data_IF_336353929985
#
_entry.id   IF_336353929985
#
_cell.length_a   1.000
_cell.length_b   1.000
_cell.length_c   1.000
_cell.angle_alpha   90.00
_cell.angle_beta   90.00
_cell.angle_gamma   90.00
#
_symmetry.space_group_name_H-M   'P 1'
#
loop_
_entity.id
_entity.type
_entity.pdbx_description
1 polymer ?
#
# COMPACT_ATOMS: atom_id res chain seq x y z
N UNK A 1 0.79 16.20 -8.17
CA UNK A 1 -0.17 16.48 -6.71
C UNK A 1 -0.39 18.16 -6.44
N UNK A 2 -0.43 18.66 -7.71
CA UNK A 2 0.00 20.50 -7.67
C UNK A 2 -1.62 21.39 -8.07
N UNK A 3 -2.39 20.09 -9.03
CA UNK A 3 -3.46 20.53 -9.23
C UNK A 3 -4.69 20.09 -7.96
N UNK A 4 -4.51 19.54 -7.13
CA UNK A 4 -5.57 20.03 -5.92
C UNK A 4 -5.88 21.02 -5.12
N UNK A 5 -5.00 21.66 -4.98
CA UNK A 5 -4.96 22.75 -4.28
C UNK A 5 -4.75 23.90 -5.29
N UNK A 6 -4.91 23.68 -6.38
CA UNK A 6 -5.14 24.83 -7.27
C UNK A 6 -6.22 26.12 -6.72
N UNK A 7 -6.03 27.45 -7.26
CA UNK A 7 -6.81 28.41 -6.80
C UNK A 7 -8.28 28.48 -7.59
N UNK A 8 -8.10 27.90 -8.53
CA UNK A 8 -9.00 27.68 -9.78
C UNK A 8 -9.96 26.46 -9.55
N UNK A 9 -10.94 26.78 -8.47
CA UNK A 9 -12.01 25.89 -7.75
C UNK A 9 -11.77 24.37 -9.08
N UNK A 10 -12.26 25.09 -10.55
CA UNK A 10 -12.63 23.84 -11.33
C UNK A 10 -11.55 22.96 -11.56
N UNK A 11 -10.80 23.30 -11.25
CA UNK A 11 -9.12 22.43 -11.77
C UNK A 11 -8.78 21.40 -10.21
N UNK A 12 -9.50 22.37 -9.33
CA UNK A 12 -9.81 21.01 -7.92
C UNK A 12 -10.93 20.32 -8.24
N UNK A 13 -11.90 20.40 -8.78
CA UNK A 13 -13.29 19.62 -8.79
C UNK A 13 -12.75 18.66 -9.85
N UNK A 14 -12.31 19.46 -11.08
CA UNK A 14 -12.16 17.76 -12.30
C UNK A 14 -10.74 17.27 -11.55
N UNK A 15 -9.78 17.51 -10.42
CA UNK A 15 -8.89 16.71 -10.27
C UNK A 15 -9.68 15.48 -9.48
N UNK A 16 -10.47 16.01 -8.67
CA UNK A 16 -11.23 15.26 -7.21
C UNK A 16 -11.87 14.07 -7.87
N UNK A 17 -12.66 14.41 -9.30
CA UNK A 17 -13.81 13.67 -9.87
C UNK A 17 -12.66 12.55 -10.35
N UNK A 18 -11.68 13.12 -11.06
CA UNK A 18 -10.74 11.99 -12.06
C UNK A 18 -9.61 11.43 -11.24
N UNK A 19 -9.44 11.62 -9.89
CA UNK A 19 -9.08 10.59 -8.78
C UNK A 19 -10.21 9.44 -8.60
N UNK A 20 -11.37 10.13 -8.46
CA UNK A 20 -12.49 8.67 -8.38
C UNK A 20 -12.59 7.80 -9.56
N UNK A 21 -12.80 8.09 -10.51
CA UNK A 21 -12.48 7.84 -11.95
C UNK A 21 -11.60 6.67 -12.01
N UNK A 22 -10.34 7.45 -11.81
CA UNK A 22 -8.76 6.23 -11.46
C UNK A 22 -8.85 5.03 -10.78
N UNK A 23 -10.17 4.96 -9.50
CA UNK A 23 -10.30 3.64 -9.02
C UNK A 23 -8.92 3.36 -7.78
N UNK A 24 -7.85 4.14 -7.81
CA UNK A 24 -6.57 4.01 -7.10
C UNK A 24 -6.89 4.14 -5.40
N UNK A 25 -6.47 3.02 -5.04
CA UNK A 25 -6.30 3.21 -3.40
C UNK A 25 -6.02 4.10 -2.93
N UNK A 26 -4.58 4.36 -3.26
CA UNK A 26 -3.90 5.49 -2.42
C UNK A 26 -4.53 6.95 -2.49
N UNK A 27 -5.41 7.19 -3.61
CA UNK A 27 -6.21 8.14 -3.42
C UNK A 27 -7.05 8.82 -2.41
N UNK A 28 -7.21 7.53 -1.62
CA UNK A 28 -8.29 7.40 -0.58
C UNK A 28 -7.95 8.78 0.68
N UNK A 29 -6.70 8.24 0.62
CA UNK A 29 -6.25 9.05 1.77
C UNK A 29 -5.61 10.61 1.55
N UNK A 30 -5.74 11.18 -0.04
CA UNK A 30 -5.53 12.62 -0.43
C UNK A 30 -7.10 12.84 -0.80
N UNK A 31 -8.19 12.34 -0.98
CA UNK A 31 -9.81 12.65 -0.80
C UNK A 31 -10.32 12.37 0.05
N UNK A 32 -10.15 12.15 1.30
CA UNK A 32 -10.64 12.18 2.96
C UNK A 32 -10.17 13.49 3.38
N UNK A 33 -8.95 13.91 2.78
CA UNK A 33 -8.50 15.59 3.53
C UNK A 33 -9.32 16.41 2.65
N UNK A 34 -10.07 16.57 1.20
CA UNK A 34 -11.05 16.88 0.70
C UNK A 34 -12.29 16.88 1.53
N UNK A 35 -12.71 15.84 1.97
CA UNK A 35 -13.66 15.42 2.62
C UNK A 35 -14.01 16.04 3.81
N UNK A 36 -12.73 16.35 4.54
CA UNK A 36 -12.92 17.24 5.61
C UNK A 36 -12.54 18.55 5.49
N UNK A 37 -13.14 19.52 4.18
CA UNK A 37 -13.44 21.04 3.96
C UNK A 37 -14.61 21.40 4.11
N UNK A 38 -15.03 22.59 4.18
CA UNK A 38 -16.59 23.22 4.31
C UNK A 38 -17.64 22.51 4.26
N UNK A 39 -18.89 22.28 4.97
CA UNK A 39 -19.93 21.39 5.17
C UNK A 39 -20.60 21.94 3.69
N UNK A 40 -20.39 23.13 2.99
CA UNK A 40 -20.95 23.92 1.53
C UNK A 40 -19.95 23.73 0.45
N UNK A 41 -18.64 23.00 0.31
CA UNK A 41 -18.29 23.14 -0.24
C UNK A 41 -18.40 22.15 -1.30
N UNK A 42 -18.67 22.39 -2.87
CA UNK A 42 -18.74 21.29 -3.96
C UNK A 42 -17.41 20.09 -4.42
N UNK A 43 -16.18 20.48 -3.61
CA UNK A 43 -15.03 19.63 -3.36
C UNK A 43 -15.00 18.41 -2.10
N UNK A 44 -15.64 19.40 -1.50
CA UNK A 44 -16.38 18.12 0.08
C UNK A 44 -17.49 17.15 -0.89
N UNK A 45 -18.18 17.41 -1.24
CA UNK A 45 -19.23 16.80 -2.21
C UNK A 45 -18.98 15.57 -3.00
N UNK A 46 -17.96 16.17 -4.34
CA UNK A 46 -16.91 15.54 -4.99
C UNK A 46 -16.29 14.24 -4.43
N UNK A 47 -15.32 14.67 -3.44
CA UNK A 47 -14.78 13.93 -2.51
C UNK A 47 -15.43 13.17 -1.84
N UNK A 48 -16.50 12.97 -0.56
CA UNK A 48 -17.01 12.09 -0.15
C UNK A 48 -17.90 11.07 -1.18
N UNK A 49 -18.22 11.25 -2.39
CA UNK A 49 -18.91 10.51 -3.30
C UNK A 49 -17.94 9.68 -4.09
N UNK A 50 -16.05 10.44 -4.12
CA UNK A 50 -15.45 9.54 -4.91
C UNK A 50 -15.05 8.60 -3.86
N UNK A 51 -15.20 8.87 -2.65
CA UNK A 51 -14.51 7.90 -1.64
C UNK A 51 -15.68 6.95 -1.65
N UNK A 52 -16.80 7.06 -1.69
CA UNK A 52 -17.97 6.02 -1.70
C UNK A 52 -17.73 4.96 -2.38
N UNK A 53 -17.43 5.36 -3.31
CA UNK A 53 -17.63 4.80 -4.96
C UNK A 53 -16.23 3.94 -5.14
N UNK A 54 -15.13 4.40 -4.37
CA UNK A 54 -13.86 3.86 -4.63
C UNK A 54 -13.72 2.75 -3.16
N UNK A 55 -14.36 3.10 -2.84
CA UNK A 55 -14.73 1.57 -1.22
C UNK A 55 -16.00 0.94 -1.53
N UNK A 56 -17.07 1.18 -2.22
CA UNK A 56 -18.16 0.22 -2.81
C UNK A 56 -17.40 -0.04 -4.28
N UNK A 57 -16.36 -0.23 -4.51
CA UNK A 57 -15.82 -0.52 -6.21
C UNK A 57 -14.50 -1.62 -5.82
N UNK A 58 -13.86 -1.68 -4.72
CA UNK A 58 -13.43 -2.57 -4.05
C UNK A 58 -14.48 -4.01 -3.63
N UNK A 59 -14.35 -4.78 -4.58
CA UNK A 59 -15.30 -6.19 -4.01
C UNK A 59 -14.17 -6.52 -3.14
N UNK A 60 -14.89 -6.92 -2.06
CA UNK A 60 -14.48 -7.94 -1.46
C UNK A 60 -13.06 -9.30 -1.84
N UNK A 61 -13.67 -9.41 -2.79
CA UNK A 61 -12.80 -11.10 -3.70
C UNK A 61 -11.71 -10.25 -3.91
N UNK A 62 -11.17 -8.75 -4.55
CA UNK A 62 -9.85 -8.75 -4.72
C UNK A 62 -9.22 -8.13 -3.38
N UNK A 63 -9.71 -7.65 -2.58
CA UNK A 63 -8.90 -7.65 -1.04
C UNK A 63 -8.65 -9.21 -0.94
N UNK A 64 -9.31 -10.16 -0.73
CA UNK A 64 -9.02 -11.71 -0.48
C UNK A 64 -7.83 -12.18 -1.30
N UNK A 65 -7.93 -11.76 -2.64
CA UNK A 65 -6.93 -12.04 -3.62
C UNK A 65 -5.46 -11.82 -2.99
N UNK A 66 -5.70 -10.16 -3.12
CA UNK A 66 -4.27 -9.03 -2.90
C UNK A 66 -3.90 -10.20 -1.20
N UNK A 67 -4.34 -10.16 -0.31
CA UNK A 67 -4.12 -10.87 0.70
C UNK A 67 -3.40 -12.46 0.93
N UNK A 68 -4.26 -13.24 0.04
CA UNK A 68 -3.85 -14.45 -0.34
C UNK A 68 -2.70 -14.42 -1.07
N UNK A 69 -2.16 -13.76 -1.98
CA UNK A 69 -0.75 -12.93 -2.83
C UNK A 69 0.13 -12.67 -1.32
N UNK A 70 -0.07 -12.18 -0.84
CA UNK A 70 0.68 -11.64 0.19
C UNK A 70 0.91 -11.95 1.44
N UNK A 71 0.21 -13.39 1.88
CA UNK A 71 0.32 -14.46 2.99
C UNK A 71 1.60 -15.86 1.98
N UNK A 72 1.13 -15.88 0.71
CA UNK A 72 1.82 -17.03 0.27
C UNK A 72 3.30 -16.21 -0.35
N UNK A 73 3.46 -14.94 -0.26
CA UNK A 73 4.98 -14.34 -0.53
C UNK A 73 5.75 -14.25 1.01
N UNK A 74 4.86 -14.19 1.85
CA UNK A 74 5.51 -14.01 3.20
C UNK A 74 5.51 -15.56 3.52
N UNK A 75 5.12 -16.60 3.28
CA UNK A 75 5.55 -17.63 3.56
C UNK A 75 6.43 -18.49 2.92
N UNK A 76 7.12 -17.93 1.56
CA UNK A 76 7.88 -18.01 0.54
C UNK A 76 9.24 -17.75 1.65
N UNK A 77 9.39 -16.51 1.56
CA UNK A 77 10.12 -15.29 2.64
C UNK A 77 10.16 -16.16 3.75
N UNK A 78 9.40 -16.50 4.45
CA UNK A 78 9.81 -17.39 5.92
C UNK A 78 10.86 -18.65 5.73
N UNK A 79 10.47 -19.47 4.39
CA UNK A 79 10.96 -20.64 3.86
C UNK A 79 12.68 -20.50 3.56
N UNK A 80 12.62 -19.39 3.02
CA UNK A 80 14.08 -18.75 2.70
C UNK A 80 15.06 -18.66 3.53
N UNK A 81 14.36 -17.79 4.74
CA UNK A 81 15.13 -16.92 5.64
C UNK A 81 15.53 -18.32 6.23
N UNK A 82 14.47 -19.13 6.56
CA UNK A 82 14.88 -20.20 7.76
C UNK A 82 15.99 -21.23 7.26
N UNK A 83 16.04 -21.08 6.09
CA UNK A 83 17.10 -22.04 5.87
C UNK A 83 18.24 -21.17 5.32
N UNK A 84 18.41 -20.06 5.16
CA UNK A 84 19.72 -19.12 5.39
C UNK A 84 20.00 -18.93 6.20
N UNK A 85 19.48 -18.88 7.66
CA UNK A 85 19.98 -19.20 9.12
C UNK A 85 20.17 -20.38 8.95
N UNK A 86 19.97 -21.76 8.72
CA UNK A 86 20.45 -23.14 9.04
C UNK A 86 21.25 -22.83 8.00
N UNK A 87 21.80 -22.48 7.45
CA UNK A 87 23.10 -22.22 6.51
C UNK A 87 24.17 -21.96 6.49
N UNK A 88 23.54 -20.42 7.23
CA UNK A 88 24.54 -19.96 8.21
C UNK A 88 25.21 -19.99 9.66
N UNK A 89 23.93 -21.43 10.75
CA UNK A 89 24.53 -21.77 11.80
C UNK A 89 25.84 -23.29 11.23
N UNK A 90 25.06 -23.83 10.36
CA UNK A 90 26.38 -24.49 9.64
C UNK A 90 27.66 -23.78 9.82
N UNK A 91 27.53 -23.43 9.31
CA UNK A 91 28.98 -22.21 8.30
C UNK A 91 29.60 -21.80 9.99
N UNK A 92 28.64 -21.41 10.72
CA UNK A 92 29.28 -21.13 12.08
C UNK A 92 30.57 -22.14 12.81
N UNK A 93 29.59 -23.02 12.64
CA UNK A 93 29.29 -23.92 13.80
C UNK A 93 31.03 -24.99 13.14
N UNK A 94 31.17 -24.99 11.33
CA UNK A 94 32.44 -25.49 10.84
C UNK A 94 33.47 -24.41 10.73
N UNK A 95 32.89 -22.91 11.21
CA UNK A 95 34.59 -22.42 11.01
C UNK A 95 34.68 -22.12 13.02
N UNK A 96 33.25 -22.58 14.16
CA UNK A 96 34.21 -22.82 15.12
C UNK A 96 34.47 -24.17 15.39
N UNK A 97 34.74 -24.79 14.73
CA UNK A 97 35.32 -26.36 14.58
C UNK A 97 36.98 -26.71 14.39
N UNK A 98 37.09 -25.39 13.47
CA UNK A 98 38.42 -25.15 12.72
C UNK A 98 39.66 -24.82 13.61
N UNK A 99 39.83 -24.02 14.18
CA UNK A 99 40.73 -23.63 14.83
C UNK A 99 41.09 -24.27 15.89
N UNK A 100 42.12 -25.71 15.51
CA UNK A 100 43.27 -26.37 16.09
C UNK A 100 43.67 -26.99 15.08
N UNK A 101 44.46 -26.54 13.94
CA UNK A 101 45.30 -27.40 13.25
C UNK A 101 45.66 -26.68 12.32
N UNK A 102 46.88 -25.63 13.08
CA UNK A 102 47.98 -25.16 11.65
C UNK A 102 48.66 -24.47 12.51
N UNK A 103 49.84 -25.53 12.92
CA UNK A 103 51.48 -24.90 13.15
C UNK A 103 51.56 -24.41 13.60
#
# INVERSE_FOLDING_TARGET
MDYLNHQKRSIALAAINALGALGDPKAVAVLEKFATASKESPERTAAERAVADLRAGRKPVDDFKNLRDEVLDLQKQNRELRKELEDLKKKVEAAEAKPTESK
#
